data_IF_038161913808
#
_entry.id   IF_038161913808
#
_cell.length_a   1.000
_cell.length_b   1.000
_cell.length_c   1.000
_cell.angle_alpha   90.00
_cell.angle_beta   90.00
_cell.angle_gamma   90.00
#
_symmetry.space_group_name_H-M   'P 1'
#
loop_
_entity.id
_entity.type
_entity.pdbx_description
1 polymer ?
#
# COMPACT_ATOMS: atom_id res chain seq x y z
N UNK A 1 -29.88 12.36 -68.66
CA UNK A 1 -30.26 11.21 -67.73
C UNK A 1 -29.66 11.83 -66.50
N UNK A 2 -30.51 11.63 -65.35
CA UNK A 2 -29.76 12.13 -64.41
C UNK A 2 -29.33 10.59 -63.55
N UNK A 3 -28.00 10.84 -63.11
CA UNK A 3 -27.63 9.47 -62.16
C UNK A 3 -27.32 10.02 -60.62
N UNK A 4 -27.80 9.36 -60.00
CA UNK A 4 -28.03 9.41 -58.36
C UNK A 4 -26.71 9.24 -57.38
N UNK A 5 -26.45 10.37 -56.36
CA UNK A 5 -25.52 10.16 -55.61
C UNK A 5 -25.98 8.53 -54.66
N UNK A 6 -24.83 7.80 -54.12
CA UNK A 6 -25.01 6.89 -53.29
C UNK A 6 -23.49 7.44 -52.64
N UNK A 7 -23.76 7.61 -51.58
CA UNK A 7 -24.22 7.20 -50.23
C UNK A 7 -23.26 6.48 -49.43
N UNK A 8 -22.51 7.71 -48.59
CA UNK A 8 -21.73 7.27 -47.77
C UNK A 8 -22.22 5.19 -46.65
N UNK A 9 -20.61 4.60 -46.76
CA UNK A 9 -21.15 3.81 -45.92
C UNK A 9 -19.91 4.16 -44.82
N UNK A 10 -20.32 4.12 -43.47
CA UNK A 10 -19.52 4.15 -42.25
C UNK A 10 -19.21 2.87 -41.80
N UNK A 11 -17.42 3.37 -41.54
CA UNK A 11 -16.83 1.95 -41.24
C UNK A 11 -16.41 2.65 -39.56
N UNK A 12 -17.20 2.90 -38.87
CA UNK A 12 -16.78 2.82 -37.83
C UNK A 12 -15.77 1.13 -36.92
N UNK A 13 -14.59 1.77 -36.78
CA UNK A 13 -13.79 0.82 -36.19
C UNK A 13 -14.22 0.89 -34.85
N UNK A 14 -14.94 0.22 -34.31
CA UNK A 14 -15.12 0.10 -32.47
C UNK A 14 -13.62 -0.30 -31.84
N UNK A 15 -13.34 0.48 -30.99
CA UNK A 15 -11.75 0.18 -31.04
C UNK A 15 -11.98 -0.76 -29.45
N UNK A 16 -11.12 -1.75 -29.51
CA UNK A 16 -10.77 -2.28 -28.61
C UNK A 16 -9.44 -1.96 -27.94
N UNK A 17 -9.98 -0.96 -26.81
CA UNK A 17 -9.02 -0.64 -26.01
C UNK A 17 -8.89 -1.31 -24.90
N UNK A 18 -8.04 -3.11 -24.94
CA UNK A 18 -7.93 -3.94 -23.37
C UNK A 18 -7.37 -2.98 -22.33
N UNK A 19 -7.86 -1.87 -21.23
CA UNK A 19 -7.90 -2.23 -20.25
C UNK A 19 -7.27 -2.98 -19.52
N UNK A 20 -5.84 -3.17 -19.91
CA UNK A 20 -5.19 -4.26 -18.52
C UNK A 20 -5.58 -3.52 -17.21
N UNK A 21 -6.05 -4.16 -16.71
CA UNK A 21 -6.56 -3.82 -15.19
C UNK A 21 -5.59 -4.33 -14.60
N UNK A 22 -4.25 -3.56 -14.37
CA UNK A 22 -3.43 -3.45 -13.23
C UNK A 22 -3.90 -3.75 -11.87
N UNK A 23 -4.11 -5.27 -11.15
CA UNK A 23 -3.72 -5.11 -9.78
C UNK A 23 -3.04 -4.50 -8.98
N UNK A 24 -3.31 -3.46 -8.38
CA UNK A 24 -2.51 -2.79 -7.69
C UNK A 24 -2.65 -3.65 -6.40
N UNK A 25 -1.51 -4.62 -5.95
CA UNK A 25 -1.45 -5.37 -4.26
C UNK A 25 -0.55 -3.85 -3.64
N UNK A 26 -1.24 -3.74 -2.32
CA UNK A 26 -0.88 -3.02 -1.42
C UNK A 26 0.81 -3.70 -1.24
N UNK A 27 1.96 -2.88 -1.21
CA UNK A 27 3.10 -2.96 -0.98
C UNK A 27 2.98 -3.25 0.81
N UNK A 28 3.81 -4.33 1.17
CA UNK A 28 4.46 -4.38 2.56
C UNK A 28 5.54 -3.99 2.74
N UNK A 29 5.16 -2.43 3.93
CA UNK A 29 6.40 -1.82 4.31
C UNK A 29 6.83 -2.32 5.56
N UNK A 30 8.04 -3.36 6.08
CA UNK A 30 8.01 -3.87 6.94
C UNK A 30 9.11 -2.43 8.04
N UNK A 31 8.23 -2.70 9.41
CA UNK A 31 8.77 -1.79 10.78
C UNK A 31 10.07 -2.17 10.51
N UNK A 32 11.18 -1.66 10.37
CA UNK A 32 12.29 -1.60 11.47
C UNK A 32 12.75 -1.42 12.81
N UNK A 33 13.82 -2.28 12.93
CA UNK A 33 14.19 -3.03 14.70
C UNK A 33 14.59 -1.64 15.43
N UNK A 34 13.48 -0.46 15.81
CA UNK A 34 13.93 0.23 16.39
C UNK A 34 12.40 1.23 16.97
N UNK A 35 13.03 1.93 17.96
CA UNK A 35 11.60 2.44 18.44
C UNK A 35 11.23 3.81 18.31
N UNK A 36 11.49 4.23 17.02
CA UNK A 36 10.98 6.09 16.17
C UNK A 36 9.38 5.33 16.22
N UNK A 37 9.55 6.68 15.87
CA UNK A 37 7.85 6.94 15.85
C UNK A 37 7.54 7.09 14.17
N UNK A 38 6.17 6.30 13.97
CA UNK A 38 5.66 5.65 13.32
C UNK A 38 5.21 6.36 11.94
N UNK A 39 5.25 7.62 12.19
CA UNK A 39 5.18 8.81 11.30
C UNK A 39 6.83 9.18 10.13
N UNK A 40 7.81 8.77 11.16
CA UNK A 40 9.12 8.92 10.53
C UNK A 40 9.39 7.55 9.50
N UNK A 41 10.23 8.02 8.40
CA UNK A 41 10.66 7.51 7.44
C UNK A 41 11.66 6.47 7.88
N UNK A 42 12.62 6.53 9.07
CA UNK A 42 13.63 5.77 9.88
C UNK A 42 12.98 4.76 10.69
N UNK A 43 11.84 5.26 11.50
CA UNK A 43 11.17 4.08 11.58
C UNK A 43 10.72 2.46 10.33
N UNK A 44 10.88 2.38 9.20
CA UNK A 44 10.63 1.78 8.17
C UNK A 44 11.62 1.19 7.66
N UNK A 45 12.26 -0.48 7.05
CA UNK A 45 13.56 -0.89 6.74
C UNK A 45 13.71 0.04 5.36
N UNK A 46 12.37 0.04 4.44
CA UNK A 46 12.66 0.72 3.34
C UNK A 46 13.32 2.28 3.40
N UNK A 47 13.50 2.96 4.73
CA UNK A 47 13.85 4.41 5.21
C UNK A 47 12.27 5.13 4.08
N UNK A 48 11.21 4.62 4.11
CA UNK A 48 9.73 5.29 3.63
C UNK A 48 8.85 4.65 4.39
N UNK A 49 8.15 5.56 5.14
CA UNK A 49 6.78 4.90 5.80
C UNK A 49 5.89 4.82 4.78
N UNK A 50 4.83 3.86 5.44
CA UNK A 50 4.00 3.10 4.26
C UNK A 50 2.86 4.40 4.16
N UNK A 51 2.08 4.75 2.98
CA UNK A 51 0.95 5.54 2.55
C UNK A 51 -0.16 4.91 2.87
N UNK A 52 -0.92 5.10 2.15
CA UNK A 52 -2.90 4.89 2.53
C UNK A 52 -2.91 3.64 0.91
N UNK A 53 -2.17 3.48 0.34
CA UNK A 53 -2.11 2.23 -0.32
C UNK A 53 -1.52 1.13 0.03
N UNK A 54 -0.78 1.00 1.41
CA UNK A 54 0.40 0.04 1.71
C UNK A 54 0.15 -0.37 3.40
N UNK A 55 0.77 -1.65 3.26
CA UNK A 55 0.31 -2.17 4.06
C UNK A 55 1.54 -2.32 5.38
N UNK A 56 1.54 -1.62 6.37
CA UNK A 56 2.43 -1.78 7.78
C UNK A 56 2.66 -3.07 8.28
N UNK A 57 3.84 -3.20 8.05
CA UNK A 57 4.06 -4.92 8.61
C UNK A 57 5.25 -5.03 9.90
N UNK A 58 4.76 -5.53 11.12
CA UNK A 58 5.17 -5.33 12.02
C UNK A 58 5.79 -6.89 12.19
N UNK A 59 6.80 -7.05 11.52
CA UNK A 59 7.41 -8.77 12.38
C UNK A 59 7.84 -8.90 13.08
N UNK A 60 8.36 -9.67 13.82
CA UNK A 60 9.31 -9.96 14.65
C UNK A 60 10.36 -10.80 14.33
N UNK A 61 11.56 -10.54 15.03
CA UNK A 61 12.52 -11.66 14.88
C UNK A 61 12.30 -12.10 15.97
N UNK A 62 12.34 -13.78 15.87
CA UNK A 62 12.33 -14.79 16.46
C UNK A 62 12.69 -14.89 18.31
N UNK A 63 13.67 -14.38 18.36
CA UNK A 63 13.89 -13.94 19.87
C UNK A 63 13.15 -13.16 20.65
N UNK A 64 12.86 -14.03 21.76
CA UNK A 64 11.79 -13.75 23.03
C UNK A 64 11.66 -12.69 23.77
N UNK A 65 13.48 -11.58 23.24
CA UNK A 65 13.78 -10.65 24.24
C UNK A 65 12.93 -9.29 24.66
N UNK A 66 12.02 -9.15 23.43
CA UNK A 66 11.00 -7.68 23.47
C UNK A 66 9.79 -8.63 23.73
N UNK A 67 8.96 -8.33 25.20
CA UNK A 67 8.03 -8.44 25.30
C UNK A 67 6.92 -8.05 25.11
N UNK A 68 6.68 -6.29 24.97
CA UNK A 68 5.54 -5.88 24.43
C UNK A 68 6.72 -4.73 23.20
N UNK A 69 5.77 -4.82 22.20
CA UNK A 69 6.20 -3.62 21.11
C UNK A 69 4.72 -2.14 21.60
N UNK A 70 6.18 -1.17 21.71
CA UNK A 70 5.21 0.27 21.91
C UNK A 70 5.55 1.13 20.98
N UNK A 71 5.02 1.47 20.19
CA UNK A 71 5.15 2.76 19.18
C UNK A 71 4.40 3.64 19.24
N UNK A 72 5.41 5.22 19.31
CA UNK A 72 4.40 6.37 18.99
C UNK A 72 3.86 6.35 17.41
N UNK A 73 2.83 7.38 17.57
CA UNK A 73 2.26 7.41 16.00
C UNK A 73 3.56 8.71 15.51
N UNK A 74 3.66 9.71 16.55
CA UNK A 74 4.35 11.18 16.49
C UNK A 74 4.40 11.78 15.18
N UNK A 75 2.81 12.04 14.33
CA UNK A 75 2.08 12.33 13.57
C UNK A 75 1.09 11.40 12.98
N UNK A 76 0.18 12.75 11.99
CA UNK A 76 -0.62 11.64 11.03
C UNK A 76 -0.15 10.62 10.38
N UNK A 77 -0.87 9.28 10.47
CA UNK A 77 -0.68 8.16 9.73
C UNK A 77 -1.93 7.50 8.53
N UNK A 78 -1.58 6.92 7.62
CA UNK A 78 -2.55 6.63 7.14
C UNK A 78 -1.76 5.37 6.34
N UNK A 79 -2.22 4.25 6.51
CA UNK A 79 -2.50 2.93 6.21
C UNK A 79 -3.59 2.57 5.20
N UNK A 80 -2.89 1.37 4.25
CA UNK A 80 -4.37 0.47 3.19
C UNK A 80 -4.42 -0.87 4.42
N UNK A 81 -3.72 -1.30 4.96
CA UNK A 81 -3.83 -1.70 6.34
C UNK A 81 -2.47 -2.02 7.36
N UNK A 82 -2.84 -3.15 8.07
CA UNK A 82 -1.94 -3.71 9.27
C UNK A 82 -1.55 -5.15 9.28
N UNK A 83 -0.40 -5.72 8.88
CA UNK A 83 -0.14 -6.64 9.20
C UNK A 83 0.77 -7.05 10.58
N UNK A 84 0.83 -7.96 11.39
CA UNK A 84 1.66 -8.62 12.70
C UNK A 84 1.75 -10.28 12.17
N UNK A 85 3.29 -10.02 12.24
CA UNK A 85 3.17 -11.71 12.79
C UNK A 85 4.36 -11.54 13.45
N UNK A 86 5.20 -13.03 13.61
CA UNK A 86 5.93 -13.67 14.59
C UNK A 86 5.80 -12.65 16.15
N UNK A 87 4.97 -12.26 17.12
CA UNK A 87 4.64 -11.53 17.48
C UNK A 87 4.73 -12.47 19.11
N UNK A 88 5.68 -11.51 19.51
CA UNK A 88 5.83 -12.87 21.40
C UNK A 88 4.96 -11.80 22.16
N UNK A 89 4.50 -10.68 22.23
CA UNK A 89 3.50 -10.48 22.95
C UNK A 89 3.10 -9.02 22.24
N UNK A 90 2.29 -8.45 23.38
CA UNK A 90 1.51 -6.91 23.55
C UNK A 90 2.28 -6.26 22.24
N UNK A 91 1.40 -5.74 21.43
CA UNK A 91 1.48 -4.46 20.09
C UNK A 91 1.03 -3.45 20.82
N UNK A 92 1.38 -2.29 21.13
CA UNK A 92 1.10 -1.10 21.34
C UNK A 92 1.20 -0.16 20.53
N UNK A 93 0.12 0.60 19.87
CA UNK A 93 0.23 1.91 19.51
C UNK A 93 -0.40 2.98 20.11
N UNK A 94 0.34 3.97 20.51
CA UNK A 94 -0.16 5.06 21.18
C UNK A 94 -0.18 6.24 20.56
N UNK A 95 -1.23 7.28 20.85
CA UNK A 95 -1.15 8.55 20.37
C UNK A 95 -0.43 9.31 21.35
N UNK A 96 0.98 9.81 20.82
CA UNK A 96 1.77 10.48 21.31
C UNK A 96 2.01 12.37 21.38
#
# INVERSE_FOLDING_TARGET
>A
MKSRTVGAKAGLAVGLVSMLAMVAHAAEIQKADNTDALALDSSWVSGVAPGADDTALFDGEATPTATNWVYGLGGDVVWGGIRVTNRVGDMSVTND
#
